data_IF_929377526444
#
_entry.id   IF_929377526444
#
_cell.length_a   1.000
_cell.length_b   1.000
_cell.length_c   1.000
_cell.angle_alpha   90.00
_cell.angle_beta   90.00
_cell.angle_gamma   90.00
#
_symmetry.space_group_name_H-M   'P 1'
#
loop_
_entity.id
_entity.type
_entity.pdbx_description
1 polymer ?
#
# COMPACT_ATOMS: atom_id res chain seq x y z
N UNK A 1 21.62 -26.61 -33.49
CA UNK A 1 22.72 -26.48 -32.58
C UNK A 1 22.73 -26.19 -31.31
N UNK A 2 23.45 -26.79 -30.42
CA UNK A 2 23.19 -26.62 -28.87
C UNK A 2 23.35 -25.49 -28.43
N UNK A 3 22.59 -24.86 -27.46
CA UNK A 3 23.03 -23.35 -27.13
C UNK A 3 24.14 -23.51 -26.15
N UNK A 4 25.34 -22.87 -25.95
CA UNK A 4 26.15 -22.68 -25.31
C UNK A 4 25.99 -21.67 -24.08
N UNK A 5 26.24 -21.92 -22.97
CA UNK A 5 26.29 -20.65 -21.76
C UNK A 5 28.19 -20.90 -21.08
N UNK A 6 28.33 -20.25 -20.74
CA UNK A 6 29.47 -20.78 -19.84
C UNK A 6 29.09 -21.32 -18.08
N UNK A 7 28.43 -20.21 -17.56
CA UNK A 7 27.54 -21.01 -16.47
C UNK A 7 26.23 -21.51 -16.19
N UNK A 8 26.23 -22.66 -15.93
CA UNK A 8 24.97 -23.23 -16.34
C UNK A 8 24.40 -23.81 -14.51
N UNK A 9 23.46 -22.89 -14.09
CA UNK A 9 22.52 -23.15 -12.61
C UNK A 9 21.09 -24.11 -12.86
N UNK A 10 21.27 -24.98 -12.72
CA UNK A 10 20.73 -26.36 -12.51
C UNK A 10 20.09 -26.39 -11.06
N UNK A 11 18.79 -26.71 -11.38
CA UNK A 11 17.57 -27.04 -10.45
C UNK A 11 16.20 -27.65 -10.29
N UNK A 12 15.94 -28.96 -10.20
CA UNK A 12 14.72 -29.70 -10.77
C UNK A 12 13.31 -28.80 -10.65
N UNK A 13 13.02 -28.09 -9.47
CA UNK A 13 11.63 -27.07 -9.09
C UNK A 13 12.40 -25.82 -8.89
N UNK A 14 11.47 -24.68 -8.75
CA UNK A 14 11.87 -23.23 -8.18
C UNK A 14 9.98 -23.24 -7.65
N UNK A 15 10.30 -22.12 -6.35
CA UNK A 15 9.26 -21.46 -5.84
C UNK A 15 9.23 -19.84 -6.49
N UNK A 16 8.09 -19.12 -6.05
CA UNK A 16 8.30 -18.22 -5.94
C UNK A 16 8.89 -17.19 -5.05
N UNK A 17 8.91 -17.97 -3.91
CA UNK A 17 9.99 -17.36 -2.40
C UNK A 17 10.48 -18.31 -1.55
N UNK A 18 11.90 -18.39 -1.84
CA UNK A 18 12.79 -19.33 -0.67
C UNK A 18 14.49 -18.63 -0.90
N UNK A 19 15.07 -19.39 -0.17
CA UNK A 19 16.45 -19.14 0.06
C UNK A 19 17.06 -19.58 -1.57
N UNK A 20 16.81 -20.11 -1.68
CA UNK A 20 17.46 -21.28 -3.35
C UNK A 20 17.03 -20.24 -4.40
N UNK A 21 15.63 -19.73 -4.58
CA UNK A 21 15.24 -18.40 -5.59
C UNK A 21 16.00 -17.26 -5.50
N UNK A 22 16.10 -16.74 -4.19
CA UNK A 22 17.14 -15.45 -3.86
C UNK A 22 18.62 -15.72 -4.00
N UNK A 23 18.99 -17.06 -4.05
CA UNK A 23 20.64 -17.15 -4.14
C UNK A 23 20.38 -17.24 -5.92
N UNK A 24 20.23 -17.36 -6.44
CA UNK A 24 19.72 -17.54 -8.03
C UNK A 24 19.87 -16.23 -8.97
N UNK A 25 18.58 -15.72 -8.22
CA UNK A 25 18.75 -13.95 -8.67
C UNK A 25 20.01 -13.48 -8.22
N UNK A 26 20.56 -13.21 -7.00
CA UNK A 26 21.76 -12.72 -6.51
C UNK A 26 22.95 -13.33 -7.04
N UNK A 27 23.20 -14.81 -7.62
CA UNK A 27 24.40 -15.09 -8.60
C UNK A 27 24.32 -14.60 -9.88
N UNK A 28 23.28 -14.86 -10.46
CA UNK A 28 22.79 -13.64 -11.75
C UNK A 28 23.40 -12.46 -11.45
N UNK A 29 23.17 -11.52 -11.10
CA UNK A 29 22.99 -10.17 -10.37
C UNK A 29 24.38 -9.75 -11.11
N UNK A 30 25.27 -11.12 -9.73
CA UNK A 30 26.66 -10.66 -9.35
C UNK A 30 27.66 -11.25 -10.66
N UNK A 31 27.36 -12.20 -11.36
CA UNK A 31 28.32 -12.75 -12.46
C UNK A 31 28.06 -12.37 -13.62
N UNK A 32 26.84 -11.69 -14.08
CA UNK A 32 26.56 -11.53 -15.45
C UNK A 32 27.12 -10.72 -16.61
N UNK A 33 28.00 -9.62 -15.55
CA UNK A 33 28.81 -9.12 -16.00
C UNK A 33 30.49 -9.67 -16.45
N UNK A 34 30.93 -10.95 -16.00
CA UNK A 34 31.84 -11.91 -15.96
C UNK A 34 31.36 -13.22 -17.03
N UNK A 35 30.06 -13.53 -17.12
CA UNK A 35 30.25 -14.93 -17.62
C UNK A 35 28.73 -14.73 -18.27
N UNK A 36 28.89 -15.59 -19.39
CA UNK A 36 27.20 -15.73 -20.08
C UNK A 36 26.69 -16.77 -18.84
N UNK A 37 25.48 -16.35 -18.30
CA UNK A 37 24.51 -17.26 -17.17
C UNK A 37 22.81 -18.17 -18.12
N UNK A 38 23.20 -19.29 -17.69
CA UNK A 38 21.76 -19.85 -18.06
C UNK A 38 21.06 -20.80 -16.79
N UNK A 39 19.80 -20.86 -16.45
CA UNK A 39 19.28 -21.27 -15.09
C UNK A 39 18.57 -22.98 -16.53
N UNK A 40 18.43 -24.09 -15.98
CA UNK A 40 17.57 -24.96 -15.94
C UNK A 40 17.31 -25.11 -14.99
N UNK A 41 15.77 -25.08 -15.45
CA UNK A 41 14.63 -25.62 -14.33
C UNK A 41 13.67 -26.08 -15.14
N UNK A 42 13.14 -27.31 -14.89
CA UNK A 42 12.19 -28.16 -15.58
C UNK A 42 10.36 -27.41 -14.82
N UNK A 43 10.33 -27.16 -13.66
CA UNK A 43 9.74 -26.85 -12.73
C UNK A 43 9.59 -25.31 -12.33
N UNK A 44 8.77 -24.08 -13.01
CA UNK A 44 8.94 -23.05 -11.71
C UNK A 44 7.47 -22.13 -12.24
N UNK A 45 7.07 -21.58 -11.14
CA UNK A 45 5.77 -20.71 -11.70
C UNK A 45 6.20 -19.39 -12.27
N UNK A 46 5.09 -18.87 -13.58
CA UNK A 46 5.30 -18.15 -14.54
C UNK A 46 5.94 -16.76 -14.00
N UNK A 47 5.73 -16.15 -12.43
CA UNK A 47 6.37 -15.03 -12.18
C UNK A 47 7.99 -15.39 -11.41
N UNK A 48 8.32 -16.19 -11.35
CA UNK A 48 9.76 -16.26 -11.53
C UNK A 48 10.66 -16.65 -12.68
N UNK A 49 9.96 -17.37 -13.69
CA UNK A 49 9.96 -17.36 -15.54
C UNK A 49 10.05 -16.14 -15.76
N UNK A 50 9.21 -15.20 -15.62
CA UNK A 50 9.63 -13.98 -16.03
C UNK A 50 10.59 -13.09 -15.41
N UNK A 51 10.67 -13.35 -14.26
CA UNK A 51 11.92 -12.67 -13.45
C UNK A 51 13.75 -13.20 -14.39
N UNK A 52 13.51 -14.60 -14.24
CA UNK A 52 14.86 -15.23 -14.39
C UNK A 52 15.00 -14.87 -16.09
N UNK A 53 13.99 -14.73 -17.04
CA UNK A 53 14.26 -14.19 -18.41
C UNK A 53 14.35 -13.03 -18.74
N UNK A 54 14.19 -12.04 -17.73
CA UNK A 54 15.26 -10.99 -17.79
C UNK A 54 16.35 -10.81 -17.37
N UNK A 55 17.16 -11.54 -17.23
CA UNK A 55 18.34 -11.28 -16.74
C UNK A 55 19.08 -12.64 -16.94
N UNK A 56 18.79 -13.62 -17.43
CA UNK A 56 19.54 -14.84 -17.71
C UNK A 56 18.64 -15.47 -18.89
N UNK A 57 19.56 -16.43 -19.67
CA UNK A 57 18.54 -17.76 -20.35
C UNK A 57 18.13 -18.54 -19.66
N UNK A 58 16.80 -18.82 -19.71
CA UNK A 58 16.15 -19.67 -19.22
C UNK A 58 16.22 -21.11 -20.02
N UNK A 59 16.02 -22.16 -20.03
CA UNK A 59 15.98 -23.39 -20.37
C UNK A 59 14.62 -24.31 -19.36
N UNK A 60 13.65 -24.99 -19.88
CA UNK A 60 12.85 -25.95 -19.25
C UNK A 60 13.02 -27.20 -19.55
N UNK A 61 13.50 -27.17 -20.86
CA UNK A 61 14.14 -28.62 -21.57
C UNK A 61 14.82 -28.60 -22.41
N UNK A 62 15.24 -29.79 -23.10
CA UNK A 62 16.13 -29.55 -24.44
C UNK A 62 17.52 -29.85 -24.36
N UNK A 63 18.44 -29.83 -24.66
CA UNK A 63 20.00 -30.24 -24.63
C UNK A 63 20.42 -28.74 -24.39
N UNK A 64 21.46 -28.51 -23.89
CA UNK A 64 21.96 -27.59 -23.04
C UNK A 64 23.41 -27.91 -23.12
N UNK A 65 24.53 -27.23 -23.31
CA UNK A 65 26.22 -27.47 -23.69
C UNK A 65 26.71 -25.96 -22.88
N UNK A 66 27.12 -26.67 -21.44
CA UNK A 66 28.09 -25.94 -20.86
C UNK A 66 29.38 -25.64 -20.43
N UNK A 67 30.34 -24.73 -19.79
CA UNK A 67 31.52 -25.21 -19.37
C UNK A 67 31.41 -25.63 -18.28
N UNK A 68 30.49 -25.14 -16.83
CA UNK A 68 30.08 -25.36 -15.69
C UNK A 68 28.90 -25.37 -15.70
N UNK A 69 28.27 -26.81 -15.02
CA UNK A 69 27.11 -26.83 -14.25
C UNK A 69 27.26 -27.25 -12.88
N UNK A 70 26.49 -25.98 -12.54
CA UNK A 70 26.15 -25.84 -10.61
C UNK A 70 24.60 -26.63 -10.38
N UNK A 71 24.91 -27.67 -9.86
CA UNK A 71 23.83 -27.92 -9.25
C UNK A 71 23.07 -27.24 -7.64
N UNK A 72 22.42 -26.58 -8.07
CA UNK A 72 21.83 -25.64 -6.58
C UNK A 72 21.12 -26.00 -5.54
N UNK A 73 20.59 -27.39 -6.10
CA UNK A 73 20.27 -28.40 -4.30
C UNK A 73 21.36 -29.78 -4.14
N UNK A 74 21.78 -29.85 -3.07
CA UNK A 74 22.26 -30.77 -2.70
C UNK A 74 22.11 -32.34 -3.23
N UNK A 75 20.45 -32.61 -3.59
CA UNK A 75 19.77 -33.52 -3.52
C UNK A 75 19.47 -33.69 -5.26
N UNK A 76 19.40 -32.89 -6.10
CA UNK A 76 19.16 -32.79 -7.72
C UNK A 76 20.10 -33.65 -8.25
N UNK A 77 19.19 -34.51 -8.88
CA UNK A 77 19.67 -35.59 -10.21
C UNK A 77 20.85 -34.69 -10.82
N UNK A 78 21.59 -35.04 -11.25
CA UNK A 78 22.65 -34.91 -12.32
C UNK A 78 21.50 -35.22 -14.15
N UNK A 79 21.55 -33.73 -14.50
CA UNK A 79 20.38 -34.04 -16.07
C UNK A 79 21.46 -35.04 -16.83
N UNK A 80 20.73 -35.90 -17.84
CA UNK A 80 21.49 -36.49 -18.43
C UNK A 80 21.70 -35.72 -20.19
N UNK A 81 20.95 -34.46 -20.24
CA UNK A 81 20.77 -33.81 -21.42
C UNK A 81 21.25 -32.24 -21.38
N UNK A 82 22.08 -32.71 -20.28
CA UNK A 82 23.08 -31.50 -20.31
C UNK A 82 24.50 -31.72 -20.31
N UNK A 83 25.24 -31.27 -21.27
CA UNK A 83 26.94 -31.61 -21.81
C UNK A 83 28.13 -30.75 -20.91
N UNK A 84 28.52 -30.78 -19.80
CA UNK A 84 29.53 -29.78 -18.99
C UNK A 84 30.86 -30.44 -19.28
N UNK A 85 32.21 -29.26 -18.98
CA UNK A 85 32.93 -30.04 -18.66
C UNK A 85 33.80 -29.81 -16.89
N UNK A 86 32.84 -29.55 -15.97
CA UNK A 86 33.00 -28.95 -14.49
C UNK A 86 31.77 -28.86 -14.00
N UNK A 87 31.29 -29.72 -13.33
CA UNK A 87 30.04 -30.09 -12.22
C UNK A 87 30.27 -29.10 -10.96
N UNK A 88 29.66 -28.11 -10.37
CA UNK A 88 29.78 -27.78 -8.97
C UNK A 88 28.48 -28.25 -8.51
N UNK A 89 28.48 -28.70 -6.78
CA UNK A 89 27.29 -28.61 -5.99
C UNK A 89 27.28 -28.12 -5.00
N UNK A 90 25.97 -27.26 -5.02
CA UNK A 90 25.93 -26.19 -3.88
C UNK A 90 24.92 -27.02 -2.91
N UNK A 91 25.45 -26.93 -1.35
CA UNK A 91 24.80 -27.48 -0.17
C UNK A 91 24.43 -25.90 0.47
N UNK A 92 22.97 -25.72 0.49
CA UNK A 92 22.08 -24.93 1.11
C UNK A 92 21.96 -25.61 2.69
N UNK A 93 22.24 -26.18 2.99
CA UNK A 93 21.23 -26.94 4.16
C UNK A 93 22.61 -27.57 5.45
N UNK A 94 22.11 -27.06 6.51
CA UNK A 94 23.03 -27.65 7.65
C UNK A 94 22.36 -29.50 8.01
N UNK A 95 22.80 -30.24 7.83
CA UNK A 95 22.58 -31.55 8.36
C UNK A 95 21.63 -31.85 9.35
N UNK A 96 20.45 -32.43 9.31
CA UNK A 96 19.48 -32.88 10.70
C UNK A 96 19.88 -33.84 11.18
N UNK A 97 19.90 -34.68 10.20
CA UNK A 97 19.96 -36.57 10.72
C UNK A 97 21.28 -37.01 9.20
N UNK A 98 21.66 -38.01 10.41
CA UNK A 98 22.16 -38.76 9.29
C UNK A 98 21.63 -39.03 7.94
N UNK A 99 20.82 -39.11 7.67
CA UNK A 99 19.85 -39.73 6.70
C UNK A 99 20.05 -38.58 5.35
N UNK A 100 20.69 -37.52 5.54
CA UNK A 100 20.84 -36.21 4.75
C UNK A 100 22.07 -36.45 4.00
N UNK A 101 22.71 -36.79 2.78
CA UNK A 101 23.52 -37.17 2.18
C UNK A 101 23.85 -36.38 1.16
N UNK A 102 25.24 -35.59 0.35
CA UNK A 102 25.19 -34.47 -0.27
C UNK A 102 26.06 -35.79 -1.34
N UNK A 103 25.16 -35.85 -2.75
CA UNK A 103 25.62 -36.51 -3.52
C UNK A 103 26.93 -36.13 -4.18
N UNK A 104 28.13 -37.45 -4.07
CA UNK A 104 28.97 -37.31 -4.88
C UNK A 104 29.88 -37.03 -6.03
N UNK A 105 28.97 -36.91 -7.16
CA UNK A 105 28.49 -36.97 -8.72
C UNK A 105 28.95 -35.53 -9.29
N UNK A 106 30.21 -34.47 -8.99
CA UNK A 106 30.64 -33.64 -8.97
C UNK A 106 31.69 -33.76 -8.75
N UNK A 107 32.43 -32.58 -9.64
CA UNK A 107 33.60 -32.19 -9.05
C UNK A 107 34.43 -31.37 -7.60
N UNK A 108 33.11 -30.76 -7.40
CA UNK A 108 33.25 -29.96 -6.42
C UNK A 108 31.80 -29.57 -5.44
N UNK A 109 32.56 -29.86 -4.10
CA UNK A 109 30.87 -29.15 -3.22
C UNK A 109 31.29 -28.15 -2.70
N UNK A 110 30.29 -27.18 -3.00
CA UNK A 110 29.98 -25.72 -2.05
C UNK A 110 29.76 -25.74 -0.91
N UNK A 111 30.08 -24.74 0.03
CA UNK A 111 28.85 -24.99 1.56
C UNK A 111 28.41 -23.64 1.15
N UNK A 112 27.27 -23.17 1.73
CA UNK A 112 26.98 -21.65 1.52
C UNK A 112 27.11 -21.43 3.19
N UNK A 113 28.05 -22.17 3.86
CA UNK A 113 28.43 -21.96 5.19
C UNK A 113 29.90 -22.59 5.71
N UNK A 114 30.40 -22.19 6.85
CA UNK A 114 31.11 -22.68 7.30
C UNK A 114 30.19 -24.14 8.09
N UNK A 115 29.53 -23.97 8.89
CA UNK A 115 28.25 -24.67 9.48
C UNK A 115 27.61 -25.44 8.58
N UNK A 116 27.07 -25.47 7.54
CA UNK A 116 27.06 -26.44 6.80
C UNK A 116 27.76 -27.33 6.49
N UNK A 117 29.32 -26.95 6.20
CA UNK A 117 30.13 -27.79 6.12
C UNK A 117 30.60 -28.63 6.97
N UNK A 118 30.32 -28.43 8.43
CA UNK A 118 31.03 -28.88 9.69
C UNK A 118 29.86 -29.70 9.94
N UNK A 119 28.56 -29.56 9.36
CA UNK A 119 27.15 -30.27 9.90
C UNK A 119 27.15 -31.91 8.79
N UNK A 120 27.86 -31.49 7.77
CA UNK A 120 28.31 -32.89 6.80
C UNK A 120 29.45 -33.08 7.09
N UNK A 121 30.30 -32.87 7.74
CA UNK A 121 31.71 -33.40 7.39
C UNK A 121 32.54 -33.26 6.44
N UNK A 122 32.18 -32.14 5.43
CA UNK A 122 32.53 -32.53 4.03
C UNK A 122 34.06 -31.59 4.05
N UNK A 123 34.56 -32.08 2.83
CA UNK A 123 36.08 -31.59 2.87
C UNK A 123 35.69 -30.14 1.51
N UNK A 124 34.39 -29.86 1.24
CA UNK A 124 34.38 -29.00 0.08
C UNK A 124 34.50 -27.41 0.60
N UNK A 125 34.90 -26.88 -0.30
CA UNK A 125 35.26 -25.32 -0.22
C UNK A 125 33.23 -24.52 0.70
N UNK A 126 33.98 -23.08 0.90
CA UNK A 126 32.82 -22.79 2.00
C UNK A 126 32.53 -20.85 1.26
N UNK A 127 32.05 -20.95 0.21
CA UNK A 127 31.48 -20.21 -0.14
C UNK A 127 29.91 -19.28 -0.33
N UNK A 128 30.23 -18.02 0.68
CA UNK A 128 28.70 -17.79 1.47
C UNK A 128 27.66 -17.17 -0.01
N UNK A 129 26.73 -17.20 0.26
CA UNK A 129 25.84 -16.99 -0.37
C UNK A 129 25.47 -15.26 -0.91
N UNK A 130 25.70 -14.96 -2.21
CA UNK A 130 25.42 -13.22 -2.47
C UNK A 130 24.48 -12.64 -2.46
N UNK A 131 24.53 -11.54 -2.10
CA UNK A 131 23.23 -10.85 -1.90
C UNK A 131 23.81 -9.39 -2.05
N UNK A 132 22.91 -8.54 -2.80
CA UNK A 132 23.33 -7.58 -3.54
C UNK A 132 22.40 -6.40 -2.56
N UNK A 133 22.74 -4.82 -2.37
CA UNK A 133 22.23 -4.81 -1.51
C UNK A 133 21.29 -3.69 -2.74
N UNK A 134 20.26 -3.44 -2.51
CA UNK A 134 18.99 -3.32 -3.68
C UNK A 134 19.12 -1.35 -3.16
N UNK A 135 18.70 -0.52 -3.98
CA UNK A 135 18.62 0.81 -3.91
C UNK A 135 17.04 1.03 -4.37
N UNK A 136 16.06 -0.01 -4.79
CA UNK A 136 15.07 -0.23 -4.73
C UNK A 136 14.20 -0.20 -3.77
N UNK A 137 13.37 1.51 -3.16
CA UNK A 137 12.60 1.42 -2.12
C UNK A 137 11.00 1.12 -2.70
N UNK A 138 10.50 0.21 -1.85
CA UNK A 138 8.99 0.18 -1.78
C UNK A 138 8.53 1.61 -0.92
N UNK A 139 7.59 1.93 -1.42
CA UNK A 139 6.74 3.00 -1.03
C UNK A 139 5.76 2.40 0.08
N UNK A 140 5.76 3.49 1.54
CA UNK A 140 4.81 2.52 2.54
C UNK A 140 3.66 3.97 2.40
N UNK A 141 2.28 3.41 2.26
CA UNK A 141 1.33 4.44 1.64
C UNK A 141 0.70 3.89 2.91
N UNK A 142 -0.15 4.66 3.37
CA UNK A 142 -1.37 4.86 4.82
C UNK A 142 -2.49 5.89 4.28
N UNK A 143 -3.67 4.70 4.50
CA UNK A 143 -5.15 6.06 4.50
C UNK A 143 -5.89 5.30 5.39
N UNK A 144 -6.77 6.59 5.59
CA UNK A 144 -7.82 6.60 6.56
C UNK A 144 -9.14 6.78 6.18
N UNK A 145 -9.88 5.75 5.51
CA UNK A 145 -11.10 6.25 4.49
C UNK A 145 -12.27 5.40 5.09
N UNK A 146 -13.38 6.12 5.46
CA UNK A 146 -14.80 5.51 5.34
C UNK A 146 -15.27 5.24 4.09
N UNK A 147 -15.19 3.92 3.96
CA UNK A 147 -15.93 3.32 2.25
C UNK A 147 -17.38 3.13 2.41
N UNK A 148 -18.44 3.78 2.97
CA UNK A 148 -19.52 3.52 3.07
C UNK A 148 -20.23 3.67 1.44
N UNK A 149 -21.29 3.03 0.95
CA UNK A 149 -22.15 2.87 -0.14
C UNK A 149 -22.43 4.45 -0.41
N UNK A 150 -22.48 5.44 0.72
CA UNK A 150 -23.45 6.35 0.76
C UNK A 150 -22.51 7.83 0.54
N UNK A 151 -21.13 7.18 1.04
CA UNK A 151 -20.33 8.43 1.13
C UNK A 151 -19.40 8.50 -0.16
N UNK A 152 -20.28 9.13 -1.26
CA UNK A 152 -19.26 9.59 -2.94
C UNK A 152 -18.41 10.66 -2.23
N UNK A 153 -18.00 11.30 -1.62
CA UNK A 153 -17.24 12.71 -1.44
C UNK A 153 -15.76 12.38 -0.99
N UNK A 154 -15.85 10.91 -0.41
CA UNK A 154 -14.24 10.16 -0.07
C UNK A 154 -13.43 9.36 -1.59
N UNK A 155 -14.16 9.06 -2.62
CA UNK A 155 -13.98 8.91 -3.48
C UNK A 155 -12.68 7.64 -3.84
N UNK A 156 -13.13 6.21 -3.21
CA UNK A 156 -12.18 5.35 -3.42
C UNK A 156 -11.76 4.84 -4.48
N UNK A 157 -12.81 5.10 -5.64
CA UNK A 157 -11.85 5.29 -7.22
C UNK A 157 -10.78 5.45 -7.56
N UNK A 158 -10.38 7.09 -6.60
CA UNK A 158 -9.04 7.01 -7.10
C UNK A 158 -8.05 6.58 -6.22
N UNK A 159 -8.59 6.59 -5.35
CA UNK A 159 -7.29 5.29 -4.42
C UNK A 159 -7.02 4.19 -4.95
N UNK A 160 -8.02 3.37 -6.09
CA UNK A 160 -7.84 2.17 -7.07
C UNK A 160 -6.77 2.76 -8.25
N UNK A 161 -7.48 3.96 -8.62
CA UNK A 161 -6.44 4.78 -9.87
C UNK A 161 -5.11 4.65 -9.77
N UNK A 162 -4.85 5.48 -8.08
CA UNK A 162 -3.47 5.70 -8.37
C UNK A 162 -2.84 4.00 -8.07
N UNK A 163 -3.04 3.05 -7.61
CA UNK A 163 -2.13 2.07 -6.96
C UNK A 163 -2.21 1.35 -8.52
N UNK A 164 -3.10 1.46 -8.99
CA UNK A 164 -2.74 0.83 -10.43
C UNK A 164 -2.06 1.69 -11.63
N UNK A 165 -1.65 3.64 -11.41
CA UNK A 165 -0.53 3.97 -11.61
C UNK A 165 0.41 3.32 -11.49
N UNK A 166 0.75 3.17 -10.16
CA UNK A 166 1.56 2.96 -9.47
C UNK A 166 1.89 1.28 -9.76
N UNK A 167 1.28 0.56 -9.76
CA UNK A 167 2.01 -0.74 -10.16
C UNK A 167 2.18 -0.75 -12.14
N UNK A 168 1.53 0.33 -13.04
CA UNK A 168 1.65 0.32 -13.74
C UNK A 168 2.88 0.66 -14.57
N UNK A 169 3.64 2.01 -13.74
CA UNK A 169 4.86 2.36 -13.48
C UNK A 169 5.85 1.30 -12.83
N UNK A 170 5.29 0.26 -12.59
CA UNK A 170 6.31 -0.42 -11.81
C UNK A 170 7.33 0.16 -10.51
N UNK A 171 6.07 0.94 -10.14
CA UNK A 171 7.05 1.12 -8.66
C UNK A 171 5.80 0.31 -7.58
N UNK A 172 7.24 -0.29 -6.53
CA UNK A 172 7.06 -0.90 -5.71
C UNK A 172 6.26 0.07 -4.39
N UNK A 173 5.28 -0.77 -3.77
CA UNK A 173 4.31 0.00 -2.87
C UNK A 173 4.20 -1.23 -1.47
N UNK A 174 3.60 -0.80 -0.60
CA UNK A 174 2.95 -1.28 0.32
C UNK A 174 2.07 -0.12 0.56
N UNK A 175 0.70 -0.29 0.86
CA UNK A 175 -0.42 0.43 0.44
C UNK A 175 -1.16 -0.07 2.11
N UNK A 176 -1.56 0.45 3.07
CA UNK A 176 -2.14 0.42 4.10
C UNK A 176 -3.62 1.17 4.37
N UNK A 177 -4.42 0.67 3.52
CA UNK A 177 -6.06 1.51 3.70
C UNK A 177 -6.28 0.58 5.27
N UNK A 178 -6.73 1.73 6.12
CA UNK A 178 -7.98 1.67 7.27
C UNK A 178 -9.00 2.22 6.39
N UNK A 179 -9.89 1.11 6.85
CA UNK A 179 -11.51 1.49 6.60
C UNK A 179 -12.22 0.60 6.97
N UNK A 180 -13.41 1.11 7.04
CA UNK A 180 -14.97 -0.10 7.33
C UNK A 180 -15.58 -0.82 6.41
N UNK A 181 -14.48 -0.87 5.25
CA UNK A 181 -15.27 -1.80 3.95
C UNK A 181 -14.04 -2.07 2.98
N UNK A 182 -13.81 -3.35 2.48
CA UNK A 182 -12.50 -3.39 1.76
C UNK A 182 -12.36 -2.60 0.62
N UNK A 183 -12.11 -2.27 -0.14
CA UNK A 183 -12.11 -2.14 -1.79
C UNK A 183 -11.69 -3.46 -2.08
N UNK A 184 -12.72 -3.78 -2.98
CA UNK A 184 -12.39 -4.47 -4.13
C UNK A 184 -11.41 -4.41 -5.48
N UNK A 185 -11.09 -5.73 -5.86
CA UNK A 185 -10.21 -5.01 -7.65
C UNK A 185 -8.96 -4.49 -7.10
N UNK A 186 -8.45 -4.28 -5.66
CA UNK A 186 -7.13 -3.81 -5.72
C UNK A 186 -5.99 -3.96 -6.39
N UNK A 187 -4.95 -3.27 -6.37
CA UNK A 187 -3.52 -4.22 -6.74
C UNK A 187 -2.88 -4.62 -5.78
N UNK A 188 -2.12 -5.54 -6.46
CA UNK A 188 -1.00 -6.67 -5.24
C UNK A 188 0.25 -4.88 -4.80
N UNK A 189 0.03 -5.46 -3.49
CA UNK A 189 0.73 -4.51 -2.27
C UNK A 189 -0.36 -3.31 -1.81
N UNK A 190 -1.81 -2.85 -2.34
CA UNK A 190 -2.93 -2.90 -1.50
C UNK A 190 -3.47 -3.66 -0.37
N UNK A 191 -3.45 -3.09 1.32
CA UNK A 191 -3.88 -4.27 1.86
C UNK A 191 -5.36 -3.69 2.51
N UNK A 192 -6.22 -3.76 2.45
CA UNK A 192 -7.16 -3.85 3.71
C UNK A 192 -7.43 -4.40 4.99
N UNK A 193 -6.81 -2.69 6.01
CA UNK A 193 -6.62 -3.26 7.11
C UNK A 193 -7.44 -3.73 8.42
N UNK A 194 -8.44 -2.65 7.73
CA UNK A 194 -10.17 -2.78 8.89
C UNK A 194 -10.06 -1.16 10.08
N UNK A 195 -10.98 -0.83 10.75
CA UNK A 195 -10.70 0.23 11.50
C UNK A 195 -9.82 -0.03 12.57
N UNK A 196 -9.56 0.74 12.60
CA UNK A 196 -8.30 0.97 14.15
C UNK A 196 -8.72 2.46 14.79
N UNK A 197 -8.31 2.62 15.71
CA UNK A 197 -8.38 3.50 16.78
C UNK A 197 -7.50 4.49 16.62
N UNK A 198 -6.21 4.43 16.75
CA UNK A 198 -5.13 4.99 16.78
C UNK A 198 -3.98 4.85 15.70
N UNK A 199 -4.31 5.53 14.55
CA UNK A 199 -3.49 5.68 13.25
C UNK A 199 -1.97 6.38 13.44
N UNK A 200 -1.96 7.33 14.23
CA UNK A 200 -0.94 8.17 14.39
C UNK A 200 0.42 7.69 14.19
N UNK A 201 0.55 6.05 15.08
CA UNK A 201 1.83 5.42 14.79
C UNK A 201 2.15 4.92 13.37
N UNK A 202 1.00 4.53 12.81
CA UNK A 202 1.42 3.98 11.24
C UNK A 202 1.43 5.22 10.52
N UNK A 203 0.98 6.44 10.56
CA UNK A 203 1.20 7.56 9.47
C UNK A 203 3.09 7.92 10.07
N UNK A 204 3.53 7.81 11.05
CA UNK A 204 3.97 8.36 11.50
C UNK A 204 5.60 7.82 10.45
N UNK A 205 5.07 6.49 10.36
CA UNK A 205 6.39 5.32 9.72
C UNK A 205 6.09 5.65 7.86
N UNK A 206 4.86 5.89 7.82
CA UNK A 206 4.37 6.15 6.68
C UNK A 206 5.50 7.09 5.10
N UNK A 207 5.84 6.86 4.33
CA UNK A 207 6.28 8.00 3.09
C UNK A 207 5.24 8.72 3.03
N UNK A 208 4.04 8.59 2.96
CA UNK A 208 2.95 9.24 2.48
C UNK A 208 1.41 8.64 2.82
N UNK A 209 0.59 9.94 3.41
CA UNK A 209 -0.89 9.75 4.20
C UNK A 209 -1.55 9.76 2.72
N UNK A 210 -2.69 9.16 2.06
CA UNK A 210 -2.87 9.31 0.96
C UNK A 210 -4.63 10.12 1.39
N UNK A 211 -4.66 10.91 0.59
CA UNK A 211 -6.39 11.50 1.29
C UNK A 211 -6.97 12.01 -0.22
N UNK A 212 -8.06 11.22 -1.29
CA UNK A 212 -7.84 11.36 -2.58
C UNK A 212 -9.43 11.83 -2.64
N UNK A 213 -9.93 13.00 -1.33
CA UNK A 213 -11.42 13.25 -0.99
C UNK A 213 -11.92 14.47 -2.04
N UNK A 214 -12.97 14.45 -2.64
CA UNK A 214 -13.66 15.35 -2.92
C UNK A 214 -14.10 16.50 -2.19
N UNK A 215 -14.27 16.78 -0.99
CA UNK A 215 -14.50 17.33 0.37
C UNK A 215 -14.10 16.89 1.42
N UNK A 216 -13.84 17.60 2.24
CA UNK A 216 -13.50 17.87 3.46
C UNK A 216 -13.64 18.49 4.21
N UNK A 217 -14.07 18.42 5.41
CA UNK A 217 -14.86 19.96 6.53
C UNK A 217 -13.54 20.51 7.15
N UNK A 218 -12.21 19.65 7.50
CA UNK A 218 -11.58 20.02 7.71
C UNK A 218 -10.01 18.75 7.51
N UNK A 219 -9.90 17.26 6.92
CA UNK A 219 -9.03 16.69 6.69
C UNK A 219 -7.86 16.81 7.76
N UNK A 220 -8.50 15.79 9.31
CA UNK A 220 -7.69 15.61 10.36
C UNK A 220 -6.67 14.63 10.02
N UNK A 221 -6.60 13.45 9.20
CA UNK A 221 -5.65 12.52 8.47
C UNK A 221 -4.29 13.45 8.26
N UNK A 222 -4.81 14.39 7.22
CA UNK A 222 -3.90 15.35 6.32
C UNK A 222 -3.01 15.69 7.57
N UNK A 223 -4.03 16.62 8.44
CA UNK A 223 -3.37 17.20 9.80
C UNK A 223 -2.51 16.33 10.22
N UNK A 224 -2.84 14.87 11.00
CA UNK A 224 -2.21 13.88 11.36
C UNK A 224 -1.09 13.26 10.81
N UNK A 225 -0.39 13.53 9.35
CA UNK A 225 0.56 13.29 8.79
C UNK A 225 1.34 14.44 8.80
N UNK A 226 0.90 15.55 8.49
CA UNK A 226 1.72 16.88 8.66
C UNK A 226 2.53 16.82 10.04
N UNK A 227 1.87 17.08 11.36
CA UNK A 227 2.21 17.12 12.64
C UNK A 227 3.57 15.93 12.53
N UNK A 228 3.45 14.88 12.43
CA UNK A 228 4.27 13.76 12.28
C UNK A 228 5.46 14.18 10.72
N UNK A 229 4.80 14.92 10.47
CA UNK A 229 6.34 14.99 9.30
C UNK A 229 5.89 14.08 8.03
N UNK A 230 5.52 13.52 8.11
CA UNK A 230 4.78 12.49 6.88
C UNK A 230 4.33 13.37 5.69
N UNK A 231 4.64 12.81 4.80
CA UNK A 231 4.40 13.52 3.34
C UNK A 231 2.99 13.42 2.80
N UNK A 232 2.49 14.09 2.55
CA UNK A 232 1.03 13.69 1.90
C UNK A 232 0.60 13.45 0.51
N UNK A 233 -0.40 12.62 -0.33
CA UNK A 233 -0.73 12.83 -1.34
C UNK A 233 -1.85 13.05 -1.06
N UNK A 234 -2.46 14.42 -1.85
CA UNK A 234 -4.09 14.40 -1.72
C UNK A 234 -4.49 15.46 -2.55
N UNK A 235 -6.19 15.61 -2.82
CA UNK A 235 -6.72 16.12 -3.60
C UNK A 235 -6.82 17.78 -3.03
N UNK A 236 -6.98 18.74 -4.26
CA UNK A 236 -7.05 20.13 -3.56
C UNK A 236 -8.65 20.44 -3.23
N UNK A 237 -8.88 19.43 -1.98
CA UNK A 237 -9.97 19.72 -1.05
C UNK A 237 -9.92 21.21 -0.20
N UNK A 238 -11.30 21.63 0.07
CA UNK A 238 -11.25 22.79 0.72
C UNK A 238 -10.04 23.43 1.59
N UNK A 239 -9.85 22.75 2.72
CA UNK A 239 -8.82 22.57 3.48
C UNK A 239 -7.72 22.54 3.34
N UNK A 240 -6.83 22.37 2.38
CA UNK A 240 -5.75 21.51 1.82
C UNK A 240 -4.56 22.90 2.05
N UNK A 241 -4.72 23.89 1.50
CA UNK A 241 -4.02 25.27 1.68
C UNK A 241 -3.73 25.65 3.23
N UNK A 242 -5.24 25.72 3.86
CA UNK A 242 -5.40 25.93 5.64
C UNK A 242 -4.28 25.22 6.24
N UNK A 243 -4.24 23.76 5.77
CA UNK A 243 -3.70 23.24 6.59
C UNK A 243 -1.95 23.19 6.25
N UNK A 244 -2.05 23.78 5.30
CA UNK A 244 -0.39 24.07 5.01
C UNK A 244 -0.09 23.16 3.63
N UNK A 245 -0.39 22.23 2.90
CA UNK A 245 0.04 21.36 2.17
C UNK A 245 0.71 22.37 0.96
N UNK A 246 1.65 22.26 0.65
CA UNK A 246 2.28 22.41 -0.26
C UNK A 246 3.12 21.43 -1.62
N UNK A 247 2.32 21.57 -2.80
CA UNK A 247 2.78 20.75 -3.60
C UNK A 247 4.45 20.57 -3.77
N UNK A 248 5.11 19.58 -3.98
CA UNK A 248 6.41 19.25 -3.57
C UNK A 248 7.57 19.59 -2.65
N UNK A 249 6.74 20.00 -1.48
CA UNK A 249 7.42 20.00 -0.15
C UNK A 249 6.88 19.19 1.07
N UNK A 250 5.57 19.54 0.87
CA UNK A 250 5.21 18.71 2.25
C UNK A 250 4.32 17.40 1.73
N UNK A 251 4.18 17.16 0.19
CA UNK A 251 3.62 16.46 0.12
C UNK A 251 3.22 17.02 -1.53
N UNK A 252 2.38 15.68 -2.53
CA UNK A 252 1.52 16.23 -3.54
C UNK A 252 0.24 16.40 -3.48
N UNK A 253 -0.52 17.67 -4.10
CA UNK A 253 -1.18 18.09 -4.68
C UNK A 253 -2.17 17.28 -6.35
N UNK A 254 -2.69 15.70 -5.83
CA UNK A 254 -3.28 15.43 -6.37
C UNK A 254 -4.37 15.87 -7.85
N UNK A 255 -4.63 16.36 -9.12
CA UNK A 255 -5.75 16.74 -9.27
C UNK A 255 -7.28 16.05 -9.47
N UNK A 256 -8.35 16.47 -9.48
CA UNK A 256 -9.30 15.55 -9.29
C UNK A 256 -9.52 14.62 -10.46
N UNK A 257 -8.88 14.99 -11.79
CA UNK A 257 -9.28 13.53 -13.11
C UNK A 257 -7.71 12.97 -12.56
N UNK A 258 -6.84 12.99 -11.71
CA UNK A 258 -5.78 12.42 -11.80
C UNK A 258 -5.12 12.12 -13.03
N UNK A 259 -5.11 13.27 -13.41
CA UNK A 259 -3.53 13.47 -14.45
C UNK A 259 -2.37 14.20 -13.63
N UNK A 260 -1.69 12.80 -13.13
CA UNK A 260 -0.08 12.69 -12.21
C UNK A 260 0.56 12.38 -12.80
N UNK A 261 1.89 12.45 -12.52
CA UNK A 261 2.85 11.32 -12.71
C UNK A 261 3.35 10.94 -11.57
N UNK A 262 3.28 9.46 -11.33
CA UNK A 262 3.41 8.68 -10.14
C UNK A 262 4.96 9.06 -9.66
N UNK A 263 5.85 9.30 -11.05
CA UNK A 263 7.48 8.67 -10.73
C UNK A 263 7.68 9.58 -9.59
N UNK A 264 6.65 11.23 -9.45
CA UNK A 264 7.38 12.00 -8.77
C UNK A 264 7.55 11.63 -7.16
N UNK A 265 6.35 10.39 -6.92
CA UNK A 265 6.53 9.81 -5.96
C UNK A 265 7.85 9.09 -4.79
N UNK A 266 8.71 9.25 -5.90
CA UNK A 266 10.36 8.31 -5.53
C UNK A 266 10.87 9.29 -4.57
N UNK A 267 10.61 10.51 -4.94
CA UNK A 267 11.37 11.34 -4.29
C UNK A 267 9.90 12.12 -2.91
N UNK A 268 10.36 11.77 -1.35
CA UNK A 268 9.53 11.44 -0.70
C UNK A 268 9.97 13.33 0.13
N UNK A 269 9.41 14.24 -0.37
CA UNK A 269 9.65 15.28 0.20
C UNK A 269 9.76 15.16 1.87
N UNK A 270 10.56 15.90 2.62
CA UNK A 270 11.62 16.32 3.85
C UNK A 270 11.07 17.51 4.39
N UNK A 271 10.52 17.68 5.22
CA UNK A 271 10.17 19.07 5.38
C UNK A 271 9.61 18.83 7.32
N UNK A 272 9.46 20.21 7.78
CA UNK A 272 8.87 20.23 9.37
C UNK A 272 7.52 21.11 9.09
N UNK A 273 7.02 20.55 10.24
CA UNK A 273 5.53 20.95 10.06
C UNK A 273 5.58 21.77 11.80
N UNK A 274 5.15 22.71 12.10
CA UNK A 274 4.37 23.43 13.37
C UNK A 274 3.09 23.42 13.09
N UNK A 275 2.18 22.51 14.27
CA UNK A 275 0.77 22.94 14.40
C UNK A 275 1.02 23.93 16.26
N UNK A 276 0.01 25.29 16.02
CA UNK A 276 -0.15 26.11 16.99
C UNK A 276 -1.14 25.59 18.05
N UNK A 277 -1.11 24.57 18.53
CA UNK A 277 -2.56 23.87 19.24
C UNK A 277 -2.69 25.07 20.61
N UNK A 278 -1.89 25.81 21.21
CA UNK A 278 -1.95 26.96 22.36
C UNK A 278 -2.62 28.30 22.03
N UNK A 279 -2.76 28.62 20.43
CA UNK A 279 -3.35 29.44 19.53
C UNK A 279 -4.62 29.10 19.37
N UNK A 280 -5.18 27.80 19.15
CA UNK A 280 -6.45 27.30 19.30
C UNK A 280 -7.14 26.73 20.51
N UNK A 281 -5.88 26.85 21.59
CA UNK A 281 -6.50 26.67 22.81
C UNK A 281 -7.08 28.38 23.17
N UNK A 282 -6.09 29.08 22.80
CA UNK A 282 -6.68 30.56 23.56
C UNK A 282 -7.82 30.79 22.79
N UNK A 283 -8.11 30.39 21.48
CA UNK A 283 -9.41 31.02 20.80
C UNK A 283 -10.64 30.64 21.31
N UNK A 284 -10.59 29.03 21.92
CA UNK A 284 -11.65 28.73 22.40
C UNK A 284 -12.11 28.97 24.00
N UNK A 285 -10.51 29.62 24.65
CA UNK A 285 -11.24 30.00 26.44
C UNK A 285 -11.33 31.74 25.79
N UNK A 286 -11.02 32.34 24.54
CA UNK A 286 -12.00 33.76 24.31
C UNK A 286 -13.82 33.63 23.99
N UNK A 287 -13.67 32.53 23.04
CA UNK A 287 -14.72 31.92 22.88
C UNK A 287 -15.73 31.89 24.28
N UNK A 288 -15.81 31.31 25.03
CA UNK A 288 -16.39 30.86 26.06
C UNK A 288 -16.64 31.34 26.83
N UNK A 289 -15.75 32.70 26.79
CA UNK A 289 -15.74 34.09 28.17
C UNK A 289 -16.30 35.19 27.34
N UNK A 290 -16.27 35.24 25.86
CA UNK A 290 -17.59 36.39 25.20
C UNK A 290 -18.73 36.18 25.74
N UNK A 291 -19.38 37.14 26.44
CA UNK A 291 -20.76 37.36 26.97
C UNK A 291 -21.76 36.41 25.43
N UNK A 292 -22.34 35.76 25.46
CA UNK A 292 -23.35 35.42 24.69
C UNK A 292 -24.12 36.33 24.36
N UNK A 293 -24.66 37.47 23.44
CA UNK A 293 -25.83 38.04 23.07
C UNK A 293 -26.82 37.16 23.40
N UNK A 294 -27.55 37.11 24.70
CA UNK A 294 -28.80 35.94 24.78
C UNK A 294 -29.88 36.32 23.59
N UNK A 295 -29.74 35.89 22.38
CA UNK A 295 -30.64 36.14 21.55
C UNK A 295 -32.32 36.17 22.37
N UNK A 296 -33.01 37.06 22.07
CA UNK A 296 -34.37 37.10 22.67
C UNK A 296 -34.54 35.49 22.33
N UNK A 297 -34.85 34.09 23.16
CA UNK A 297 -35.45 33.62 23.03
C UNK A 297 -36.93 33.72 22.15
N UNK A 298 -36.97 33.09 21.07
CA UNK A 298 -38.41 33.32 20.08
C UNK A 298 -39.15 32.56 20.31
N UNK A 299 -40.38 33.57 21.20
CA UNK A 299 -41.62 32.96 22.01
C UNK A 299 -42.14 31.81 21.02
N UNK A 300 -42.26 31.09 21.72
CA UNK A 300 -43.19 29.88 20.56
C UNK A 300 -44.33 30.06 21.42
N UNK A 301 -45.19 30.57 20.19
CA UNK A 301 -46.84 30.88 19.86
C UNK A 301 -47.32 29.45 19.71
N UNK A 302 -47.88 28.97 20.65
CA UNK A 302 -49.25 27.93 20.59
C UNK A 302 -50.20 28.42 19.55
N UNK A 303 -50.28 27.62 18.57
CA UNK A 303 -51.44 27.42 17.46
C UNK A 303 -52.30 26.28 17.22
N UNK A 304 -53.54 26.51 16.76
CA UNK A 304 -54.90 25.50 16.65
C UNK A 304 -54.57 25.60 15.41
N UNK A 305 -54.89 24.64 14.45
CA UNK A 305 -55.48 24.43 13.02
C UNK A 305 -56.31 24.49 12.49
N UNK A 306 -56.73 25.61 12.15
CA UNK A 306 -58.64 25.99 11.39
C UNK A 306 -59.12 25.05 10.46
N UNK A 307 -58.21 25.04 9.19
CA UNK A 307 -58.06 24.59 8.09
C UNK A 307 -57.34 23.02 7.76
N UNK A 308 -57.34 22.22 7.60
CA UNK A 308 -56.24 21.80 7.04
C UNK A 308 -55.42 22.09 5.85
N UNK A 309 -53.73 21.67 5.45
CA UNK A 309 -53.01 22.67 5.06
C UNK A 309 -51.80 21.47 4.94
N UNK A 310 -50.82 21.31 4.38
CA UNK A 310 -49.62 20.49 3.83
C UNK A 310 -48.19 21.95 4.57
N UNK A 311 -48.11 21.27 5.27
CA UNK A 311 -47.23 22.00 6.06
C UNK A 311 -45.76 21.75 5.81
N UNK A 312 -44.90 22.92 4.82
CA UNK A 312 -44.05 22.63 3.85
C UNK A 312 -42.52 22.55 4.42
N UNK A 313 -42.36 22.96 5.96
CA UNK A 313 -41.41 23.23 6.43
C UNK A 313 -41.29 21.68 8.12
N UNK A 314 -42.25 21.11 8.06
CA UNK A 314 -42.30 19.49 8.29
C UNK A 314 -43.35 18.20 7.87
N UNK A 315 -43.23 18.84 6.03
CA UNK A 315 -42.84 18.17 5.56
C UNK A 315 -44.61 17.08 5.17
N UNK A 316 -45.74 17.55 6.07
CA UNK A 316 -46.84 16.49 6.53
C UNK A 316 -47.95 17.36 6.24
N UNK A 317 -49.28 16.64 6.44
CA UNK A 317 -50.53 17.28 5.98
C UNK A 317 -50.66 17.65 8.09
N UNK A 318 -51.44 18.91 8.02
CA UNK A 318 -52.09 19.26 9.03
C UNK A 318 -53.00 19.18 9.32
N UNK A 319 -53.60 18.40 10.39
CA UNK A 319 -55.50 18.12 10.19
C UNK A 319 -56.15 19.43 11.46
N UNK A 320 -57.66 19.86 11.15
CA UNK A 320 -58.32 20.83 11.69
C UNK A 320 -58.21 20.08 13.46
N UNK A 321 -57.92 21.29 14.18
CA UNK A 321 -58.07 21.31 15.81
C UNK A 321 -56.49 20.65 16.08
N UNK A 322 -55.94 20.48 15.57
CA UNK A 322 -54.12 19.89 15.69
C UNK A 322 -53.74 21.16 16.35
N UNK A 323 -53.19 20.98 17.48
CA UNK A 323 -52.21 21.90 18.14
C UNK A 323 -51.12 21.68 18.32
N UNK A 324 -49.99 22.39 17.78
CA UNK A 324 -48.88 22.75 17.62
C UNK A 324 -48.02 23.76 17.79
N UNK A 325 -46.53 24.17 18.23
CA UNK A 325 -46.00 25.24 18.85
C UNK A 325 -45.02 25.91 18.02
N UNK A 326 -45.09 26.70 17.29
CA UNK A 326 -44.31 27.04 16.08
C UNK A 326 -44.02 28.82 16.84
N UNK A 327 -42.54 29.11 15.98
CA UNK A 327 -41.98 30.86 15.85
C UNK A 327 -43.22 31.49 16.24
N UNK A 328 -42.77 32.85 16.40
CA UNK A 328 -43.92 33.93 16.63
C UNK A 328 -44.10 34.31 14.47
N UNK A 329 -42.56 34.37 14.00
CA UNK A 329 -43.28 34.87 12.28
C UNK A 329 -43.69 33.84 11.51
N UNK A 330 -43.92 32.91 12.04
CA UNK A 330 -44.74 31.92 11.71
C UNK A 330 -45.99 31.48 11.70
N UNK A 331 -46.63 31.73 13.25
CA UNK A 331 -47.24 31.73 13.27
C UNK A 331 -48.15 32.75 13.05
N UNK A 332 -47.97 33.95 13.22
CA UNK A 332 -48.75 35.43 12.31
C UNK A 332 -48.62 35.14 10.79
N UNK A 333 -47.87 34.62 10.37
CA UNK A 333 -48.27 34.43 9.02
C UNK A 333 -49.68 33.32 8.60
N UNK A 334 -49.21 32.24 9.38
CA UNK A 334 -50.28 31.24 9.16
C UNK A 334 -51.46 31.70 9.73
N UNK A 335 -51.43 32.79 10.71
CA UNK A 335 -53.07 33.01 10.92
C UNK A 335 -53.18 34.15 10.10
N UNK A 336 -52.56 34.55 9.78
CA UNK A 336 -52.72 35.90 8.43
C UNK A 336 -53.43 35.47 7.34
N UNK A 337 -53.09 33.83 6.64
CA UNK A 337 -53.53 33.30 5.98
C UNK A 337 -54.77 32.40 6.44
N UNK A 338 -55.61 32.74 7.68
CA UNK A 338 -56.57 31.96 8.34
C UNK A 338 -56.49 30.20 7.98
N UNK A 339 -55.06 29.83 8.29
CA UNK A 339 -54.63 28.43 8.43
C UNK A 339 -54.48 27.83 9.50
N UNK A 340 -54.26 28.70 10.44
CA UNK A 340 -54.02 28.30 12.09
C UNK A 340 -54.51 29.73 12.93
N UNK A 341 -54.81 29.21 14.39
CA UNK A 341 -55.79 30.72 15.17
C UNK A 341 -54.16 30.35 16.20
N UNK A 342 -53.65 32.13 16.92
CA UNK A 342 -53.07 31.73 17.56
C UNK A 342 -53.56 31.46 19.15
N UNK A 343 -53.22 30.69 19.91
CA UNK A 343 -53.75 30.57 21.23
C UNK A 343 -53.65 31.10 22.63
#
# INVERSE_FOLDING_TARGET
MSEHVQLLLYTSYLHIIGGIETFIINFIDLMSDSYSIGVYCPKLPDEMKNIIKSKAKLYQSGRVDCETLIMVRMMDVKPVNISYERAVRMCHACRSDKSWIIKQDCDQIVHVSAASKRSFESDGDVILNPLLKTDKRSLLLVSATRIPALDKGKNAERMLKLARMLSEARISFLWLNFSDAPLKNAPKGFVNVGTFHDLQPYIARADYLVQLSDQEGFGYSVLEALINNTAVICTPFGTTKELGVVDGKSGYIVPFDMRFDVTKLLSVPQFEYTYHNDTIKAKWIELFNTPVKKQKRQQAYNVRVLVPYKDLELDRYMKRGEKLSMREERARYLEDKKLVKIE
#
